data_IF_374530461658
#
_entry.id   IF_374530461658
#
_cell.length_a   1.000
_cell.length_b   1.000
_cell.length_c   1.000
_cell.angle_alpha   90.00
_cell.angle_beta   90.00
_cell.angle_gamma   90.00
#
_symmetry.space_group_name_H-M   'P 1'
#
loop_
_entity.id
_entity.type
_entity.pdbx_description
1 polymer ?
#
# COMPACT_ATOMS: atom_id res chain seq x y z
N UNK A 1 12.77 51.03 40.33
CA UNK A 1 11.32 51.62 41.18
C UNK A 1 10.28 52.11 39.91
N UNK A 2 9.16 51.67 40.04
CA UNK A 2 7.63 52.04 39.62
C UNK A 2 8.00 51.92 38.08
N UNK A 3 7.18 50.91 37.25
CA UNK A 3 5.65 50.19 37.79
C UNK A 3 4.90 50.88 37.07
N UNK A 4 4.13 50.42 36.00
CA UNK A 4 2.36 50.79 35.45
C UNK A 4 1.75 49.25 34.99
N UNK A 5 0.53 49.58 35.70
CA UNK A 5 -0.27 48.45 35.45
C UNK A 5 -1.47 48.39 34.49
N UNK A 6 -1.43 48.12 33.87
CA UNK A 6 -2.65 48.13 32.61
C UNK A 6 -3.38 47.07 33.39
N UNK A 7 -5.05 47.78 33.35
CA UNK A 7 -6.45 46.65 34.04
C UNK A 7 -7.11 46.09 33.11
N UNK A 8 -7.24 44.97 33.15
CA UNK A 8 -8.30 43.71 32.52
C UNK A 8 -9.55 44.27 32.41
N UNK A 9 -10.48 44.59 31.44
CA UNK A 9 -11.90 44.58 31.19
C UNK A 9 -12.70 43.49 31.24
N UNK A 10 -12.87 42.94 31.98
CA UNK A 10 -14.04 41.95 31.95
C UNK A 10 -15.59 42.50 31.10
N UNK A 11 -15.76 41.63 30.22
CA UNK A 11 -17.54 41.47 30.06
C UNK A 11 -18.43 40.44 30.24
N UNK A 12 -19.13 40.86 31.45
CA UNK A 12 -19.80 39.42 32.02
C UNK A 12 -21.75 39.98 30.97
N UNK A 13 -21.97 38.80 30.58
CA UNK A 13 -23.78 38.47 30.04
C UNK A 13 -24.17 37.07 30.22
N UNK A 14 -25.35 37.40 31.34
CA UNK A 14 -25.53 36.20 31.65
C UNK A 14 -26.68 35.87 30.53
N UNK A 15 -27.49 35.05 30.63
CA UNK A 15 -28.72 34.10 30.43
C UNK A 15 -30.27 34.59 29.77
N UNK A 16 -30.30 34.24 28.86
CA UNK A 16 -32.09 34.51 28.73
C UNK A 16 -32.13 33.22 27.86
N UNK A 17 -33.16 32.10 28.45
CA UNK A 17 -33.68 31.04 27.91
C UNK A 17 -35.25 31.25 27.32
N UNK A 18 -35.44 30.93 26.49
CA UNK A 18 -36.68 30.77 25.54
C UNK A 18 -37.53 29.88 24.96
N UNK A 19 -38.21 29.21 25.90
CA UNK A 19 -39.40 27.82 25.16
C UNK A 19 -40.26 28.27 24.32
N UNK A 20 -40.40 27.63 23.49
CA UNK A 20 -41.73 27.40 22.31
C UNK A 20 -41.70 26.26 22.28
N UNK A 21 -43.38 25.76 22.82
CA UNK A 21 -43.70 24.73 22.43
C UNK A 21 -45.18 24.96 21.45
N UNK A 22 -44.84 24.37 20.33
CA UNK A 22 -46.54 24.21 19.83
C UNK A 22 -46.42 22.52 18.75
N UNK A 23 -46.76 21.87 18.30
CA UNK A 23 -48.29 21.44 18.67
C UNK A 23 -47.89 20.23 18.09
N UNK A 24 -48.70 18.86 18.54
CA UNK A 24 -48.79 17.76 18.03
C UNK A 24 -50.04 17.65 16.31
N UNK A 25 -49.71 16.73 15.69
CA UNK A 25 -50.47 16.36 14.23
C UNK A 25 -49.91 15.10 13.74
N UNK A 26 -50.97 14.15 14.36
CA UNK A 26 -50.78 12.73 13.36
C UNK A 26 -51.17 12.38 12.30
N UNK A 27 -51.01 12.36 11.15
CA UNK A 27 -51.65 11.80 10.09
C UNK A 27 -50.74 10.91 8.54
N UNK A 28 -51.33 9.64 8.76
CA UNK A 28 -51.11 8.66 7.65
C UNK A 28 -52.26 8.18 7.54
N UNK A 29 -52.76 7.63 6.79
CA UNK A 29 -52.23 7.15 5.74
C UNK A 29 -52.35 7.43 3.89
N UNK A 30 -51.78 6.62 3.39
CA UNK A 30 -52.76 5.73 1.99
C UNK A 30 -51.35 5.47 0.99
N UNK A 31 -51.70 3.78 0.93
CA UNK A 31 -50.88 3.56 -0.11
C UNK A 31 -51.61 2.80 -1.26
N UNK A 32 -51.60 2.52 -2.72
CA UNK A 32 -52.11 1.87 -3.69
C UNK A 32 -50.97 0.27 -3.28
N UNK A 33 -51.50 -0.69 -3.22
CA UNK A 33 -52.23 -1.59 -3.96
C UNK A 33 -51.31 -2.59 -5.35
N UNK A 34 -51.02 -3.94 -4.24
CA UNK A 34 -50.52 -4.81 -5.00
C UNK A 34 -52.01 -5.54 -5.52
N UNK A 35 -51.78 -6.69 -6.76
CA UNK A 35 -52.84 -7.45 -7.11
C UNK A 35 -52.00 -8.15 -6.73
N UNK A 36 -52.86 -9.67 -5.90
CA UNK A 36 -51.43 -11.31 -5.73
C UNK A 36 -51.91 -11.44 -6.68
N UNK A 37 -51.41 -12.20 -7.57
CA UNK A 37 -51.63 -13.98 -8.18
C UNK A 37 -51.29 -15.02 -7.69
N UNK A 38 -52.16 -16.22 -6.85
CA UNK A 38 -51.81 -17.05 -6.14
C UNK A 38 -52.13 -18.54 -7.06
N UNK A 39 -51.32 -19.55 -7.03
CA UNK A 39 -51.41 -20.91 -7.64
C UNK A 39 -51.57 -20.92 -9.40
N UNK A 40 -50.82 -22.11 -10.09
CA UNK A 40 -50.68 -23.29 -10.17
C UNK A 40 -49.33 -23.78 -10.92
N UNK A 41 -49.08 -24.77 -10.90
CA UNK A 41 -48.74 -26.14 -11.32
C UNK A 41 -49.01 -26.92 -11.32
N UNK A 42 -49.08 -28.12 -12.16
CA UNK A 42 -48.34 -28.58 -13.36
C UNK A 42 -49.36 -29.04 -14.74
N UNK A 43 -48.92 -29.54 -16.06
CA UNK A 43 -49.29 -30.31 -16.47
C UNK A 43 -48.96 -30.28 -18.19
N UNK A 44 -48.35 -31.06 -18.22
CA UNK A 44 -48.02 -32.23 -19.84
C UNK A 44 -48.17 -32.05 -21.17
N UNK A 45 -47.64 -31.87 -21.80
CA UNK A 45 -47.51 -32.34 -23.53
C UNK A 45 -47.39 -31.50 -24.34
N UNK A 46 -47.20 -31.76 -25.87
CA UNK A 46 -47.55 -31.44 -26.90
C UNK A 46 -46.28 -31.15 -28.08
N UNK A 47 -45.78 -32.31 -28.45
CA UNK A 47 -45.09 -31.92 -29.36
C UNK A 47 -45.91 -31.75 -31.22
N UNK A 48 -45.60 -30.71 -31.95
CA UNK A 48 -46.06 -30.56 -32.70
C UNK A 48 -45.20 -29.89 -33.76
N UNK A 49 -44.21 -30.40 -34.88
CA UNK A 49 -43.55 -29.78 -35.51
C UNK A 49 -44.68 -29.22 -36.71
N UNK A 50 -44.42 -27.62 -37.20
CA UNK A 50 -45.44 -27.46 -38.38
C UNK A 50 -43.93 -26.13 -39.01
N UNK A 51 -44.08 -26.69 -40.62
CA UNK A 51 -42.99 -25.80 -41.51
C UNK A 51 -43.82 -24.56 -41.59
N UNK A 52 -43.09 -23.50 -41.03
CA UNK A 52 -43.42 -22.02 -41.70
C UNK A 52 -42.23 -21.93 -42.73
N UNK A 53 -43.12 -21.70 -44.26
CA UNK A 53 -42.55 -21.59 -45.50
C UNK A 53 -42.28 -19.86 -45.75
N UNK A 54 -41.06 -19.12 -45.10
CA UNK A 54 -40.98 -17.85 -45.02
C UNK A 54 -40.53 -17.26 -46.52
N UNK A 55 -40.98 -16.62 -47.41
CA UNK A 55 -40.69 -15.73 -48.50
C UNK A 55 -39.63 -15.05 -48.36
N UNK A 56 -38.61 -14.24 -48.98
CA UNK A 56 -38.00 -13.10 -48.49
C UNK A 56 -38.67 -12.30 -49.22
N UNK A 57 -38.83 -10.77 -48.86
CA UNK A 57 -38.29 -9.48 -49.51
C UNK A 57 -37.09 -9.22 -49.40
N UNK A 58 -36.55 -9.02 -50.80
CA UNK A 58 -35.77 -8.48 -51.32
C UNK A 58 -35.06 -6.94 -51.13
N UNK A 59 -34.39 -6.22 -50.17
CA UNK A 59 -33.48 -5.45 -49.87
C UNK A 59 -32.63 -5.01 -50.78
N UNK A 60 -32.58 -4.25 -51.80
CA UNK A 60 -31.18 -3.51 -52.31
C UNK A 60 -30.19 -3.61 -51.73
N UNK A 61 -29.29 -3.89 -52.28
CA UNK A 61 -27.77 -3.41 -52.01
C UNK A 61 -27.10 -2.28 -52.35
N UNK A 62 -26.83 -1.34 -52.12
CA UNK A 62 -26.40 -0.02 -51.95
C UNK A 62 -24.69 -0.07 -52.28
N UNK A 63 -24.29 0.54 -53.11
CA UNK A 63 -23.09 -0.15 -53.80
C UNK A 63 -21.86 1.28 -52.94
N UNK A 64 -20.49 0.65 -52.70
CA UNK A 64 -19.53 1.68 -51.73
C UNK A 64 -19.08 2.79 -52.53
N UNK A 65 -19.24 4.05 -52.33
CA UNK A 65 -18.87 5.28 -53.12
C UNK A 65 -17.18 5.01 -52.84
N UNK A 66 -16.73 5.38 -54.12
CA UNK A 66 -15.51 5.82 -54.26
C UNK A 66 -15.20 7.09 -53.52
N UNK A 67 -14.10 7.06 -53.13
CA UNK A 67 -13.22 8.23 -52.09
C UNK A 67 -12.46 8.66 -53.17
N UNK A 68 -12.42 9.61 -53.60
CA UNK A 68 -11.40 10.09 -54.61
C UNK A 68 -10.06 10.80 -53.77
N UNK A 69 -9.15 10.12 -53.81
CA UNK A 69 -7.66 10.79 -53.49
C UNK A 69 -7.58 11.86 -53.87
N UNK A 70 -7.91 13.21 -52.74
CA UNK A 70 -7.27 14.43 -53.42
C UNK A 70 -6.02 14.65 -52.55
N UNK A 71 -5.07 15.04 -53.38
CA UNK A 71 -3.90 15.52 -53.91
C UNK A 71 -3.13 16.68 -52.72
N UNK A 72 -3.50 16.84 -51.74
CA UNK A 72 -2.86 18.11 -50.76
C UNK A 72 -1.26 18.23 -50.59
N UNK A 73 -0.98 19.12 -51.46
CA UNK A 73 0.45 19.63 -52.15
C UNK A 73 1.33 19.85 -50.77
N UNK A 74 2.43 19.22 -50.36
CA UNK A 74 3.63 19.25 -49.38
C UNK A 74 4.05 20.71 -49.38
N UNK A 75 3.83 21.96 -48.80
CA UNK A 75 4.20 23.04 -48.47
C UNK A 75 5.27 23.05 -47.51
N UNK A 76 6.87 22.97 -48.41
CA UNK A 76 7.81 22.69 -47.48
C UNK A 76 8.37 24.69 -46.68
N UNK A 77 8.45 24.53 -45.95
CA UNK A 77 8.66 25.70 -44.62
C UNK A 77 9.90 25.33 -44.32
N UNK A 78 10.89 25.49 -44.50
CA UNK A 78 12.51 25.65 -43.57
C UNK A 78 12.42 26.82 -42.58
N UNK A 79 12.08 26.83 -40.99
CA UNK A 79 12.65 27.43 -40.40
C UNK A 79 13.86 27.06 -40.03
N UNK A 80 15.09 27.70 -40.62
CA UNK A 80 16.21 26.97 -39.90
C UNK A 80 16.27 27.30 -38.24
N UNK A 81 16.80 26.04 -37.98
CA UNK A 81 16.85 26.25 -36.40
C UNK A 81 18.35 27.15 -36.34
N UNK A 82 18.82 28.13 -36.00
CA UNK A 82 20.31 28.54 -35.57
C UNK A 82 20.58 27.67 -33.90
N UNK A 83 21.41 27.09 -35.02
CA UNK A 83 22.77 25.95 -33.63
C UNK A 83 23.03 27.58 -33.16
N UNK A 84 22.94 28.28 -31.60
CA UNK A 84 23.56 28.47 -30.59
C UNK A 84 25.20 27.27 -30.14
N UNK A 85 26.11 27.38 -30.76
CA UNK A 85 27.13 27.29 -30.37
C UNK A 85 27.51 27.91 -28.99
N UNK A 86 27.33 27.67 -28.11
CA UNK A 86 28.18 28.54 -26.98
C UNK A 86 29.42 28.37 -26.50
N UNK A 87 30.23 28.63 -26.80
CA UNK A 87 31.78 28.53 -26.56
C UNK A 87 32.13 29.03 -25.28
N UNK A 88 32.15 28.73 -24.37
CA UNK A 88 32.58 29.53 -23.00
C UNK A 88 34.31 28.88 -22.45
N UNK A 89 35.21 30.17 -22.77
CA UNK A 89 36.43 29.77 -22.58
C UNK A 89 36.89 29.33 -21.40
N UNK A 90 37.51 28.56 -20.54
CA UNK A 90 37.88 28.38 -19.22
C UNK A 90 39.18 29.38 -18.98
N UNK A 91 38.47 30.17 -17.99
CA UNK A 91 39.69 31.29 -17.83
C UNK A 91 40.42 30.66 -16.69
N UNK A 92 41.84 30.50 -16.99
CA UNK A 92 42.92 30.00 -15.86
C UNK A 92 43.48 31.28 -15.61
N UNK A 93 43.57 31.45 -14.26
CA UNK A 93 44.27 32.27 -13.56
C UNK A 93 45.16 31.68 -12.58
N UNK A 94 46.05 31.79 -12.24
CA UNK A 94 47.41 31.10 -11.72
C UNK A 94 47.80 30.96 -10.50
N UNK A 95 48.10 30.02 -9.67
CA UNK A 95 48.35 30.22 -8.55
C UNK A 95 49.54 30.41 -8.16
N UNK A 96 49.78 31.57 -6.98
CA UNK A 96 50.86 32.18 -6.57
C UNK A 96 50.82 31.80 -4.85
N UNK A 97 51.87 31.05 -4.79
CA UNK A 97 52.67 30.31 -3.53
C UNK A 97 53.01 31.82 -2.56
N UNK A 98 52.48 31.95 -1.21
CA UNK A 98 53.70 32.52 -0.77
C UNK A 98 53.31 32.57 1.09
N UNK A 99 54.73 31.33 1.08
CA UNK A 99 55.69 31.32 2.36
C UNK A 99 56.06 32.73 2.63
N UNK A 100 55.43 32.89 4.19
CA UNK A 100 56.20 33.30 5.67
C UNK A 100 55.72 33.22 7.20
N UNK A 101 55.98 32.12 7.45
CA UNK A 101 56.32 32.56 8.88
C UNK A 101 57.41 33.45 9.54
N UNK A 102 57.35 34.23 10.73
CA UNK A 102 58.75 33.25 12.11
C UNK A 102 57.84 33.62 12.87
N UNK A 103 58.36 32.69 14.29
CA UNK A 103 58.31 32.37 15.11
C UNK A 103 59.24 33.29 16.33
N UNK A 104 57.98 33.44 17.38
CA UNK A 104 58.15 33.91 18.93
C UNK A 104 57.20 33.51 19.48
N UNK A 105 57.49 33.13 21.09
CA UNK A 105 58.37 32.81 21.90
C UNK A 105 58.70 33.35 23.13
N UNK A 106 58.34 32.28 24.04
CA UNK A 106 58.14 32.70 25.93
C UNK A 106 57.66 33.48 26.11
N UNK A 107 57.77 33.77 27.45
CA UNK A 107 57.47 32.77 28.85
C UNK A 107 57.42 33.70 29.78
N UNK A 108 56.14 33.28 31.45
CA UNK A 108 56.79 34.07 32.36
C UNK A 108 55.67 33.47 33.35
N UNK A 109 56.10 32.72 34.60
CA UNK A 109 55.21 32.95 35.93
C UNK A 109 54.70 33.66 36.62
N UNK A 110 54.08 32.97 37.98
CA UNK A 110 54.41 33.39 39.28
C UNK A 110 53.62 35.12 39.86
N UNK A 111 53.06 35.22 40.79
CA UNK A 111 52.31 34.50 42.15
C UNK A 111 50.90 34.70 42.14
N UNK A 112 50.17 34.17 43.06
CA UNK A 112 49.06 34.90 43.54
C UNK A 112 48.12 33.40 44.61
N UNK A 113 48.61 33.28 45.96
CA UNK A 113 47.89 32.15 46.77
C UNK A 113 46.51 32.84 47.39
N UNK A 114 45.31 32.30 47.57
CA UNK A 114 44.48 32.41 48.66
C UNK A 114 43.03 31.74 49.12
N UNK A 115 43.25 30.48 49.29
CA UNK A 115 42.37 29.73 50.46
C UNK A 115 40.45 28.78 50.69
N UNK A 116 40.64 28.47 50.74
CA UNK A 116 39.51 28.13 51.68
C UNK A 116 37.93 27.42 50.78
N UNK A 117 37.33 26.84 51.16
CA UNK A 117 36.14 26.73 51.70
C UNK A 117 34.63 25.99 50.88
N UNK A 118 34.20 24.98 51.28
CA UNK A 118 32.70 24.74 51.32
C UNK A 118 31.90 24.27 49.70
N UNK A 119 32.11 23.10 49.46
CA UNK A 119 31.16 21.98 49.65
C UNK A 119 29.50 22.32 49.09
N UNK A 120 29.08 21.68 48.36
CA UNK A 120 27.55 21.61 48.15
C UNK A 120 26.46 21.39 49.13
N UNK A 121 25.59 22.57 48.79
CA UNK A 121 24.19 22.49 49.95
C UNK A 121 23.42 22.09 49.10
N UNK A 122 23.14 21.01 48.99
CA UNK A 122 21.83 20.28 49.06
C UNK A 122 20.85 19.87 50.39
N UNK A 123 19.40 20.61 50.64
CA UNK A 123 18.58 20.23 51.48
C UNK A 123 17.31 21.15 51.21
N UNK A 124 16.21 20.53 51.95
CA UNK A 124 15.45 19.41 52.54
C UNK A 124 14.37 19.18 52.82
N UNK A 125 13.58 18.94 52.63
CA UNK A 125 12.55 18.47 54.10
C UNK A 125 11.76 17.26 53.34
N UNK A 126 11.16 16.07 54.09
CA UNK A 126 11.59 15.63 55.60
C UNK A 126 10.05 15.36 56.60
N UNK A 127 10.72 13.80 56.45
CA UNK A 127 10.38 12.77 57.59
C UNK A 127 9.13 11.72 57.84
N UNK A 128 8.70 11.01 58.02
CA UNK A 128 9.65 10.05 58.50
C UNK A 128 9.08 8.91 58.92
N UNK A 129 9.19 7.74 59.15
CA UNK A 129 9.30 6.81 60.40
C UNK A 129 7.81 5.68 60.44
N UNK A 130 7.71 4.66 60.92
CA UNK A 130 8.35 3.51 60.90
C UNK A 130 7.59 2.18 60.61
N UNK A 131 8.17 0.58 61.06
CA UNK A 131 8.94 0.21 61.14
C UNK A 131 9.02 -1.64 61.32
N UNK A 132 9.53 -2.15 60.61
CA UNK A 132 9.46 -4.09 60.79
C UNK A 132 9.53 -4.53 59.46
N UNK A 133 9.74 -5.67 59.73
CA UNK A 133 10.96 -6.43 60.02
C UNK A 133 10.80 -7.97 60.14
N UNK A 134 11.68 -8.32 59.24
CA UNK A 134 12.01 -9.95 60.02
C UNK A 134 11.75 -11.52 58.87
N UNK A 135 12.72 -12.05 58.33
CA UNK A 135 12.94 -12.87 57.13
C UNK A 135 12.63 -14.17 57.82
N UNK A 136 11.98 -15.19 57.19
CA UNK A 136 13.15 -16.78 57.25
C UNK A 136 12.06 -17.97 56.63
N UNK A 137 13.09 -18.55 56.16
CA UNK A 137 12.60 -19.90 54.92
C UNK A 137 12.26 -21.30 55.88
N UNK A 138 11.19 -21.62 54.71
CA UNK A 138 10.73 -23.00 55.43
C UNK A 138 10.19 -23.68 54.01
N UNK A 139 10.08 -24.93 53.26
CA UNK A 139 11.22 -25.99 53.75
C UNK A 139 9.69 -27.23 53.90
N UNK A 140 9.37 -27.76 53.49
CA UNK A 140 8.72 -29.25 53.39
C UNK A 140 8.46 -30.08 52.30
N UNK A 141 8.85 -30.99 52.19
CA UNK A 141 8.41 -31.82 51.11
C UNK A 141 7.44 -33.20 51.29
N UNK A 142 7.74 -34.01 50.65
CA UNK A 142 6.88 -35.74 50.93
C UNK A 142 5.59 -35.49 50.59
N UNK A 143 4.84 -36.73 50.13
CA UNK A 143 5.14 -38.18 48.84
C UNK A 143 4.51 -38.78 48.80
N UNK A 144 4.15 -39.32 47.29
CA UNK A 144 3.57 -40.07 47.44
C UNK A 144 3.03 -40.53 45.54
N UNK A 145 3.13 -41.64 45.05
CA UNK A 145 3.86 -43.31 45.85
C UNK A 145 3.23 -44.17 44.73
N UNK A 146 4.00 -44.75 43.91
CA UNK A 146 3.32 -46.32 43.20
C UNK A 146 2.39 -46.36 42.19
N UNK A 147 2.98 -46.28 40.61
CA UNK A 147 3.88 -47.06 39.79
C UNK A 147 3.66 -48.62 39.90
N UNK A 148 3.54 -49.47 38.40
CA UNK A 148 3.43 -50.72 37.85
C UNK A 148 2.35 -51.73 38.09
N UNK A 149 1.93 -52.45 37.03
CA UNK A 149 3.04 -53.14 35.78
C UNK A 149 1.54 -54.00 34.81
N UNK A 150 1.92 -53.96 33.83
CA UNK A 150 1.88 -55.55 32.76
C UNK A 150 1.48 -55.46 31.84
N UNK A 151 1.08 -55.10 30.45
CA UNK A 151 2.42 -56.20 29.96
C UNK A 151 1.66 -57.37 29.37
N UNK A 152 2.12 -57.61 27.86
CA UNK A 152 1.38 -58.42 27.16
C UNK A 152 1.19 -58.21 25.67
N UNK A 153 2.35 -58.98 24.38
CA UNK A 153 2.09 -58.63 23.16
C UNK A 153 1.70 -59.93 22.32
N UNK A 154 1.89 -60.18 21.08
CA UNK A 154 1.94 -61.52 19.90
C UNK A 154 0.69 -61.67 19.78
N UNK A 155 0.20 -61.26 18.39
CA UNK A 155 0.61 -62.33 17.06
C UNK A 155 -0.40 -63.89 16.69
N UNK A 156 -1.24 -63.79 15.89
CA UNK A 156 -1.72 -64.99 15.06
C UNK A 156 -3.31 -64.91 15.00
N UNK A 157 -3.95 -65.28 13.72
CA UNK A 157 -3.20 -65.69 12.36
C UNK A 157 -3.88 -66.41 11.47
N UNK A 158 -3.83 -66.87 10.55
CA UNK A 158 -4.69 -68.17 9.53
C UNK A 158 -6.01 -67.94 8.64
N UNK A 159 -5.86 -67.73 7.51
CA UNK A 159 -7.31 -68.38 6.62
C UNK A 159 -8.01 -67.56 5.42
N UNK A 160 -7.54 -67.21 4.45
CA UNK A 160 -7.40 -67.88 3.23
C UNK A 160 -8.58 -68.23 2.23
N UNK A 161 -8.71 -67.83 1.20
CA UNK A 161 -9.16 -68.50 -0.16
C UNK A 161 -9.86 -67.36 -0.88
N UNK A 162 -8.98 -66.78 -2.28
CA UNK A 162 -8.49 -67.65 -3.61
C UNK A 162 -10.25 -66.85 -4.32
N UNK A 163 -10.25 -66.76 -5.79
CA UNK A 163 -9.33 -66.10 -6.37
C UNK A 163 -9.92 -65.32 -7.57
N UNK A 164 -9.59 -64.94 -8.64
CA UNK A 164 -7.95 -65.07 -9.25
C UNK A 164 -8.22 -64.42 -10.70
N UNK A 165 -6.98 -64.34 -11.53
CA UNK A 165 -7.05 -62.97 -12.67
C UNK A 165 -7.20 -61.61 -13.08
N UNK A 166 -6.20 -61.15 -13.72
CA UNK A 166 -5.44 -61.25 -14.62
C UNK A 166 -5.90 -60.06 -15.43
N UNK A 167 -5.21 -59.57 -16.52
CA UNK A 167 -3.10 -59.47 -16.38
C UNK A 167 -2.88 -57.89 -16.85
N UNK A 168 -1.56 -57.68 -16.45
CA UNK A 168 -0.65 -57.23 -17.43
C UNK A 168 -0.71 -56.36 -18.16
N UNK A 169 0.11 -55.53 -18.31
CA UNK A 169 1.21 -54.60 -18.75
C UNK A 169 1.73 -53.53 -17.66
N UNK A 170 2.96 -52.49 -17.58
CA UNK A 170 4.18 -52.82 -18.14
C UNK A 170 4.65 -51.51 -18.13
N UNK A 171 5.45 -50.78 -18.17
CA UNK A 171 6.42 -51.34 -17.57
C UNK A 171 8.06 -49.97 -17.93
N UNK A 172 9.08 -49.18 -16.29
CA UNK A 172 9.67 -48.61 -16.79
C UNK A 172 9.31 -47.55 -17.29
N UNK A 173 9.51 -46.37 -16.71
CA UNK A 173 11.09 -46.14 -15.65
C UNK A 173 12.74 -46.01 -16.75
N UNK A 174 13.01 -44.93 -17.01
CA UNK A 174 14.04 -44.83 -16.43
C UNK A 174 14.96 -43.20 -16.78
N UNK A 175 15.69 -42.95 -16.21
CA UNK A 175 16.86 -41.43 -16.40
C UNK A 175 16.33 -40.21 -16.85
N UNK A 176 16.94 -39.12 -15.41
CA UNK A 176 16.97 -38.07 -15.86
C UNK A 176 17.82 -37.33 -16.78
N UNK A 177 17.71 -36.38 -17.99
CA UNK A 177 18.92 -35.73 -18.44
C UNK A 177 18.59 -34.28 -17.82
N UNK A 178 19.63 -33.65 -17.54
CA UNK A 178 20.13 -32.15 -17.39
C UNK A 178 19.96 -31.54 -18.59
N UNK A 179 19.33 -30.74 -19.05
CA UNK A 179 19.23 -29.76 -20.09
C UNK A 179 19.14 -28.24 -18.88
N UNK A 180 20.55 -27.71 -19.05
CA UNK A 180 20.62 -26.53 -18.76
C UNK A 180 20.05 -25.22 -19.71
N UNK A 181 18.90 -24.99 -19.75
CA UNK A 181 18.07 -23.93 -20.54
C UNK A 181 17.87 -22.62 -19.25
N UNK A 182 18.38 -21.39 -19.48
CA UNK A 182 17.92 -20.31 -19.07
C UNK A 182 16.66 -20.01 -19.01
N UNK A 183 15.51 -20.50 -18.60
CA UNK A 183 14.26 -20.17 -18.35
C UNK A 183 14.19 -18.69 -18.31
N UNK A 184 14.30 -17.77 -19.05
CA UNK A 184 13.70 -16.28 -18.70
C UNK A 184 12.35 -16.27 -18.15
N UNK A 185 12.11 -16.53 -16.77
CA UNK A 185 11.44 -16.83 -15.95
C UNK A 185 10.10 -15.63 -15.80
N UNK A 186 9.31 -16.00 -16.98
CA UNK A 186 7.79 -15.41 -17.01
C UNK A 186 7.09 -16.30 -15.36
N UNK A 187 6.72 -15.52 -14.67
CA UNK A 187 5.91 -16.78 -13.48
C UNK A 187 4.78 -16.78 -14.06
N UNK A 188 4.14 -18.43 -13.13
CA UNK A 188 2.79 -18.48 -13.61
C UNK A 188 1.51 -17.58 -13.29
N UNK A 189 0.35 -17.42 -13.93
CA UNK A 189 -0.65 -17.11 -13.52
C UNK A 189 -0.85 -17.47 -12.52
N UNK A 190 -0.90 -19.06 -12.05
CA UNK A 190 -1.12 -19.78 -10.52
C UNK A 190 -0.48 -18.64 -9.66
N UNK A 191 0.84 -17.97 -9.35
CA UNK A 191 1.22 -17.40 -8.35
C UNK A 191 1.27 -15.99 -8.38
N UNK A 192 1.17 -15.73 -9.67
CA UNK A 192 1.40 -14.27 -9.26
C UNK A 192 -0.30 -13.37 -9.17
N UNK A 193 0.55 -12.90 -7.76
CA UNK A 193 -0.89 -12.02 -6.55
C UNK A 193 -0.47 -11.26 -5.45
N UNK A 194 1.02 -10.60 -5.95
CA UNK A 194 1.14 -9.52 -4.99
C UNK A 194 2.28 -8.52 -6.49
N UNK A 195 1.77 -7.68 -6.54
CA UNK A 195 2.62 -6.56 -7.12
C UNK A 195 2.26 -4.61 -6.37
N UNK A 196 3.58 -4.17 -6.34
CA UNK A 196 3.71 -2.28 -6.14
C UNK A 196 3.26 -1.44 -7.64
N UNK A 197 1.83 -0.64 -7.84
CA UNK A 197 1.93 -0.35 -9.16
C UNK A 197 3.22 0.77 -9.76
N UNK A 198 3.70 0.52 -10.68
CA UNK A 198 4.47 1.23 -11.08
C UNK A 198 4.09 2.42 -11.74
N UNK A 199 5.33 3.37 -12.12
CA UNK A 199 5.36 4.72 -12.22
C UNK A 199 4.47 4.56 -13.87
N UNK A 200 4.78 3.79 -14.75
CA UNK A 200 4.60 3.74 -16.15
C UNK A 200 3.48 3.14 -15.96
N UNK A 201 3.13 2.33 -15.21
CA UNK A 201 1.21 1.18 -15.39
C UNK A 201 0.33 2.82 -14.64
N UNK A 202 0.71 3.33 -13.37
CA UNK A 202 0.23 4.88 -13.26
C UNK A 202 -0.32 5.94 -13.94
N UNK A 203 0.84 6.13 -14.73
CA UNK A 203 0.73 7.28 -15.92
C UNK A 203 -0.14 6.80 -17.06
N UNK A 204 0.20 5.62 -17.42
CA UNK A 204 -0.99 5.09 -18.52
C UNK A 204 -2.45 4.76 -18.53
N UNK A 205 -2.48 4.53 -17.24
CA UNK A 205 -4.12 4.26 -16.86
C UNK A 205 -4.17 5.91 -16.11
N UNK A 206 -3.96 6.61 -15.51
CA UNK A 206 -4.60 8.14 -15.48
C UNK A 206 -4.52 9.10 -16.71
N UNK A 207 -3.49 8.85 -17.73
CA UNK A 207 -3.99 9.91 -19.05
C UNK A 207 -3.02 10.70 -18.94
N UNK A 208 -1.83 10.72 -17.30
CA UNK A 208 -1.72 11.91 -16.72
C UNK A 208 0.27 11.70 -16.19
N UNK A 209 1.11 12.43 -16.36
CA UNK A 209 2.42 12.42 -16.29
C UNK A 209 2.37 12.76 -14.65
N UNK A 210 1.30 12.83 -14.28
CA UNK A 210 1.10 13.21 -12.52
C UNK A 210 0.82 12.16 -11.83
N UNK A 211 0.45 10.80 -12.25
CA UNK A 211 -0.19 9.93 -11.99
C UNK A 211 -1.23 10.04 -11.62
N UNK A 212 -2.46 9.22 -10.53
CA UNK A 212 -3.88 9.85 -10.07
C UNK A 212 -3.81 11.13 -9.02
N UNK A 213 -2.76 10.75 -8.25
CA UNK A 213 -3.00 11.80 -6.91
C UNK A 213 -3.92 11.01 -5.79
N UNK A 214 -4.89 11.46 -5.24
CA UNK A 214 -5.49 10.70 -4.48
C UNK A 214 -7.07 10.34 -5.02
N UNK A 215 -7.33 10.59 -6.39
CA UNK A 215 -8.22 10.34 -6.94
C UNK A 215 -8.37 8.98 -7.72
N UNK A 216 -8.95 7.58 -6.97
CA UNK A 216 -8.00 6.53 -7.89
C UNK A 216 -9.44 5.82 -8.32
N UNK A 217 -10.64 6.59 -8.62
CA UNK A 217 -11.72 6.23 -9.17
C UNK A 217 -11.67 5.64 -9.99
N UNK A 218 -11.08 5.46 -11.04
CA UNK A 218 -10.76 5.05 -12.63
C UNK A 218 -11.77 4.51 -13.04
N UNK A 219 -12.98 5.59 -13.52
CA UNK A 219 -14.18 5.37 -14.20
C UNK A 219 -15.92 4.70 -13.48
N UNK A 220 -15.17 4.59 -12.28
CA UNK A 220 -16.10 4.10 -10.96
C UNK A 220 -16.90 5.73 -10.42
N UNK A 221 -18.02 5.27 -10.14
CA UNK A 221 -19.03 6.57 -9.68
C UNK A 221 -19.62 5.77 -8.19
N UNK A 222 -20.28 6.92 -7.38
CA UNK A 222 -21.40 6.21 -6.48
C UNK A 222 -20.51 6.19 -5.08
N UNK A 223 -21.03 5.06 -4.21
CA UNK A 223 -20.47 4.76 -2.91
C UNK A 223 -19.38 4.12 -3.20
N UNK A 224 -18.40 4.13 -2.36
CA UNK A 224 -16.75 3.40 -2.62
C UNK A 224 -16.34 3.58 -3.81
N UNK A 225 -16.83 4.39 -4.53
CA UNK A 225 -16.08 4.58 -5.89
C UNK A 225 -14.33 5.04 -6.19
N UNK A 226 -13.91 5.39 -4.98
CA UNK A 226 -12.45 5.16 -4.94
C UNK A 226 -12.04 4.19 -4.27
N UNK A 227 -12.60 3.18 -3.60
CA UNK A 227 -12.16 1.65 -3.54
C UNK A 227 -12.04 0.93 -4.58
N UNK A 228 -13.11 0.68 -4.96
CA UNK A 228 -13.42 -0.39 -6.44
C UNK A 228 -12.86 0.42 -7.51
N UNK A 229 -12.57 1.71 -7.76
CA UNK A 229 -11.23 2.16 -8.66
C UNK A 229 -9.99 1.47 -8.91
N UNK A 230 -9.86 1.78 -7.33
CA UNK A 230 -8.23 1.15 -6.88
C UNK A 230 -8.43 -0.03 -7.12
N UNK A 231 -9.10 -0.66 -6.81
CA UNK A 231 -9.18 -2.43 -7.23
C UNK A 231 -9.37 -2.67 -8.94
N UNK A 232 -9.70 -2.04 -9.30
CA UNK A 232 -10.35 -2.01 -10.69
C UNK A 232 -8.89 -1.82 -11.75
N UNK A 233 -7.51 -0.64 -11.29
CA UNK A 233 -6.68 -0.47 -11.39
C UNK A 233 -5.47 -1.27 -11.06
N UNK A 234 -5.74 -2.31 -9.91
CA UNK A 234 -4.87 -3.02 -9.80
C UNK A 234 -5.25 -4.52 -10.94
N UNK A 235 -6.30 -4.43 -11.10
CA UNK A 235 -6.75 -5.57 -11.80
C UNK A 235 -6.08 -5.56 -13.09
N UNK A 236 -6.88 -4.47 -13.64
CA UNK A 236 -6.32 -3.84 -15.28
C UNK A 236 -4.72 -3.89 -14.85
N UNK A 237 -3.71 -3.40 -14.63
CA UNK A 237 -2.33 -3.47 -14.61
C UNK A 237 -1.96 -4.94 -14.65
N UNK A 238 -2.46 -5.79 -13.60
CA UNK A 238 -2.61 -7.35 -13.59
C UNK A 238 -2.58 -8.33 -14.77
N UNK A 239 -3.56 -7.42 -15.75
CA UNK A 239 -3.98 -8.35 -16.93
C UNK A 239 -3.28 -7.51 -17.81
N UNK A 240 -2.52 -6.74 -18.06
CA UNK A 240 -1.39 -5.99 -18.74
C UNK A 240 -0.45 -6.16 -18.95
N UNK A 241 0.47 -6.74 -17.55
CA UNK A 241 1.54 -7.46 -17.24
C UNK A 241 1.40 -8.66 -17.67
N UNK A 242 0.28 -9.49 -17.24
CA UNK A 242 0.07 -11.30 -17.52
C UNK A 242 -1.22 -11.54 -17.58
N UNK A 243 -1.25 -11.39 -19.18
CA UNK A 243 -2.90 -11.54 -19.63
C UNK A 243 -3.64 -12.94 -18.71
N UNK A 244 -5.01 -12.90 -18.41
CA UNK A 244 -5.36 -13.83 -17.20
C UNK A 244 -5.63 -13.12 -15.83
N UNK A 245 -3.85 -12.73 -15.72
CA UNK A 245 -4.06 -12.78 -14.32
C UNK A 245 -5.46 -11.62 -13.61
N UNK A 246 -5.72 -10.40 -14.42
CA UNK A 246 -6.48 -9.45 -13.94
C UNK A 246 -8.14 -10.24 -13.36
N UNK A 247 -8.34 -11.43 -13.66
CA UNK A 247 -8.98 -12.50 -13.09
C UNK A 247 -9.82 -12.95 -11.29
N UNK A 248 -8.01 -12.75 -10.96
CA UNK A 248 -7.87 -12.74 -9.77
C UNK A 248 -8.52 -12.71 -8.42
N UNK A 249 -9.54 -11.30 -8.88
CA UNK A 249 -10.20 -10.16 -7.87
C UNK A 249 -9.32 -9.45 -6.99
N UNK A 250 -8.44 -8.59 -7.92
CA UNK A 250 -7.70 -7.68 -7.37
C UNK A 250 -8.11 -6.61 -5.94
N UNK A 251 -7.40 -6.46 -5.33
CA UNK A 251 -7.58 -5.29 -3.83
C UNK A 251 -6.31 -4.41 -4.01
N UNK A 252 -6.60 -3.17 -4.16
CA UNK A 252 -5.58 -2.50 -3.26
C UNK A 252 -5.58 -1.82 -2.04
N UNK A 253 -4.61 -2.42 -1.08
CA UNK A 253 -4.64 -2.19 0.18
C UNK A 253 -4.64 -0.84 0.65
N UNK A 254 -6.23 -0.04 0.48
CA UNK A 254 -6.34 0.99 1.33
C UNK A 254 -7.52 0.54 1.94
N UNK A 255 -7.16 1.34 3.25
CA UNK A 255 -8.54 1.67 3.91
C UNK A 255 -9.15 2.90 3.84
N UNK A 256 -10.34 2.35 4.27
CA UNK A 256 -11.52 4.01 4.06
C UNK A 256 -12.32 3.87 4.57
N UNK A 257 -12.75 5.32 4.68
CA UNK A 257 -13.95 5.63 6.51
C UNK A 257 -15.49 5.16 6.06
N UNK A 258 -15.54 5.05 4.57
CA UNK A 258 -16.73 4.30 3.88
C UNK A 258 -16.14 3.81 2.84
N UNK A 259 -16.94 2.21 2.74
CA UNK A 259 -16.91 1.05 1.39
C UNK A 259 -18.75 1.61 0.40
N UNK A 260 -18.52 0.57 -0.20
CA UNK A 260 -19.89 0.70 -0.86
C UNK A 260 -21.29 0.59 0.22
N UNK A 261 -21.01 -0.32 1.37
CA UNK A 261 -21.95 -0.22 2.28
C UNK A 261 -22.02 1.11 3.37
N UNK A 262 -21.01 2.43 3.71
CA UNK A 262 -20.96 3.10 3.96
C UNK A 262 -20.60 2.85 5.59
N UNK A 263 -19.92 1.58 5.97
CA UNK A 263 -18.96 0.93 6.49
C UNK A 263 -17.61 1.34 6.90
N UNK A 264 -16.86 1.56 7.69
CA UNK A 264 -15.30 1.82 7.54
C UNK A 264 -14.52 0.62 6.79
N UNK A 265 -13.89 0.70 6.36
CA UNK A 265 -12.88 -0.46 5.54
C UNK A 265 -11.00 -0.03 6.05
N UNK A 266 -11.01 -1.10 6.55
CA UNK A 266 -9.68 -1.75 7.18
C UNK A 266 -8.99 -2.28 5.59
N UNK A 267 -7.47 -2.30 5.54
CA UNK A 267 -7.16 -2.54 4.25
C UNK A 267 -6.49 -3.97 4.48
N UNK A 268 -6.18 -4.59 5.34
CA UNK A 268 -6.17 -5.35 6.04
C UNK A 268 -7.71 -6.47 5.84
N UNK A 269 -8.33 -6.06 6.02
CA UNK A 269 -9.66 -7.23 6.12
C UNK A 269 -10.05 -6.96 4.52
N UNK A 270 -9.40 -6.71 3.71
CA UNK A 270 -10.10 -6.54 2.01
C UNK A 270 -9.09 -7.77 1.44
N UNK A 271 -8.14 -8.41 1.69
CA UNK A 271 -7.48 -9.11 0.91
C UNK A 271 -7.50 -10.27 1.23
N UNK A 272 -7.02 -11.38 0.63
CA UNK A 272 -7.49 -12.96 0.78
C UNK A 272 -6.27 -13.22 1.93
N UNK A 273 -6.41 -14.79 2.45
CA UNK A 273 -5.55 -15.10 3.19
C UNK A 273 -4.23 -15.94 2.92
N UNK A 274 -3.59 -14.94 2.09
CA UNK A 274 -1.96 -15.58 1.04
C UNK A 274 -2.07 -16.87 0.77
N UNK A 275 -1.02 -17.78 0.69
CA UNK A 275 0.60 -16.62 0.36
C UNK A 275 0.20 -16.08 -1.08
N UNK A 276 1.00 -15.27 -0.85
CA UNK A 276 1.09 -14.11 -1.86
C UNK A 276 2.88 -13.94 -2.70
N UNK A 277 2.41 -14.09 -3.65
CA UNK A 277 4.14 -14.12 -4.71
C UNK A 277 3.77 -12.85 -5.56
N UNK A 278 4.97 -12.63 -5.84
CA UNK A 278 5.48 -11.57 -6.99
C UNK A 278 5.10 -12.11 -8.04
N UNK A 279 5.27 -10.95 -9.58
CA UNK A 279 5.14 -11.70 -10.83
C UNK A 279 6.34 -12.77 -10.84
N UNK A 280 7.27 -12.94 -10.37
CA UNK A 280 8.20 -14.14 -11.03
C UNK A 280 8.10 -15.77 -9.80
N UNK A 281 7.35 -15.49 -9.09
CA UNK A 281 6.76 -16.77 -8.12
C UNK A 281 7.59 -16.51 -6.51
N UNK A 282 8.51 -15.44 -5.96
CA UNK A 282 8.68 -15.07 -5.31
C UNK A 282 8.02 -14.77 -4.16
N UNK A 283 8.31 -14.82 -2.96
CA UNK A 283 7.39 -14.94 -1.33
C UNK A 283 7.16 -13.78 -1.16
N UNK A 284 6.16 -13.15 -1.41
CA UNK A 284 5.58 -11.63 -0.27
C UNK A 284 5.61 -12.05 1.20
N UNK A 285 4.30 -12.83 1.04
CA UNK A 285 3.86 -13.13 2.64
C UNK A 285 3.16 -14.46 3.17
N UNK A 286 3.31 -15.25 3.44
CA UNK A 286 2.42 -16.54 3.88
C UNK A 286 1.07 -16.51 4.27
N UNK A 287 0.88 -15.69 4.93
CA UNK A 287 0.10 -15.17 5.68
C UNK A 287 -0.45 -14.22 6.05
N UNK A 288 -1.69 -13.74 6.23
CA UNK A 288 -1.66 -12.14 7.00
C UNK A 288 -0.92 -11.90 8.51
N UNK A 289 -0.77 -12.44 8.57
CA UNK A 289 0.05 -12.54 10.39
C UNK A 289 1.57 -11.74 9.76
N UNK A 290 1.83 -12.46 8.71
CA UNK A 290 3.53 -11.98 8.73
C UNK A 290 3.21 -10.21 8.14
N UNK A 291 2.36 -9.75 7.93
CA UNK A 291 2.26 -8.65 7.28
C UNK A 291 2.69 -7.37 8.12
N UNK A 292 1.81 -7.17 9.43
CA UNK A 292 1.84 -6.28 10.26
C UNK A 292 3.63 -6.11 10.90
N UNK A 293 4.22 -6.75 10.31
CA UNK A 293 5.71 -6.84 10.78
C UNK A 293 6.38 -5.33 10.00
N UNK A 294 7.43 -4.83 10.62
CA UNK A 294 8.10 -3.53 9.84
C UNK A 294 8.58 -3.76 8.13
N UNK A 295 8.78 -4.83 7.42
CA UNK A 295 8.66 -5.65 6.33
C UNK A 295 7.59 -7.12 6.89
N UNK A 296 6.97 -7.58 5.53
CA UNK A 296 6.54 -8.99 5.68
C UNK A 296 7.62 -9.69 5.79
N UNK A 297 7.30 -10.62 7.36
CA UNK A 297 8.28 -11.09 8.18
C UNK A 297 8.91 -13.04 6.67
N UNK A 298 8.06 -12.98 6.30
CA UNK A 298 8.47 -14.46 5.33
C UNK A 298 8.70 -14.06 4.22
N UNK A 299 8.80 -12.51 3.10
CA UNK A 299 9.20 -12.45 1.90
C UNK A 299 10.44 -12.85 1.69
N UNK A 300 10.83 -13.36 0.14
CA UNK A 300 11.86 -13.70 -0.15
C UNK A 300 12.78 -12.46 0.22
N UNK A 301 14.33 -13.17 0.50
CA UNK A 301 15.21 -12.19 0.64
C UNK A 301 15.55 -10.93 -0.32
N UNK A 302 15.28 -11.55 -1.56
CA UNK A 302 15.82 -10.83 -3.13
C UNK A 302 14.31 -9.58 -3.19
N UNK A 303 13.28 -9.81 -2.27
CA UNK A 303 12.58 -8.77 -2.30
C UNK A 303 11.82 -7.80 -1.01
N UNK A 304 12.65 -8.60 0.19
CA UNK A 304 12.11 -8.26 1.35
C UNK A 304 12.04 -6.79 1.44
N UNK A 305 13.51 -5.96 0.64
CA UNK A 305 13.65 -4.77 0.75
C UNK A 305 13.59 -4.25 0.08
N UNK A 306 13.22 -4.57 -1.31
CA UNK A 306 12.59 -3.50 -2.58
C UNK A 306 11.41 -4.62 -3.21
N UNK A 307 10.15 -3.98 -2.78
CA UNK A 307 9.13 -5.12 -3.18
C UNK A 307 8.88 -4.56 -4.80
N UNK A 308 8.51 -6.13 -5.74
CA UNK A 308 8.04 -5.93 -6.91
C UNK A 308 7.16 -5.15 -7.84
N UNK A 309 7.32 -4.54 -8.55
CA UNK A 309 6.43 -4.41 -9.43
C UNK A 309 5.24 -5.06 -10.31
N UNK A 310 4.29 -4.72 -11.11
CA UNK A 310 3.89 -5.56 -12.00
C UNK A 310 4.61 -6.73 -13.14
N UNK A 311 5.45 -5.92 -13.62
CA UNK A 311 6.70 -7.31 -14.24
C UNK A 311 7.77 -7.80 -13.38
N UNK A 312 7.12 -7.97 -12.21
CA UNK A 312 8.49 -8.22 -10.87
C UNK A 312 10.17 -7.68 -10.88
N UNK A 313 10.30 -6.66 -11.62
CA UNK A 313 11.27 -6.08 -11.44
C UNK A 313 11.16 -5.43 -10.07
N UNK A 314 12.06 -4.87 -9.24
CA UNK A 314 12.24 -4.29 -7.96
C UNK A 314 11.90 -2.81 -8.16
N UNK A 315 11.40 -2.40 -7.35
CA UNK A 315 10.32 -0.89 -7.46
C UNK A 315 11.84 0.58 -7.47
N UNK A 316 12.34 0.43 -6.48
CA UNK A 316 13.33 1.26 -6.14
C UNK A 316 14.46 1.47 -7.81
N UNK A 317 14.66 0.22 -8.54
CA UNK A 317 15.24 -0.19 -9.36
C UNK A 317 14.45 -0.65 -10.36
N UNK A 318 13.78 -0.03 -10.90
CA UNK A 318 12.49 -0.38 -11.96
C UNK A 318 12.61 -0.43 -13.09
N UNK A 319 14.28 -0.04 -13.66
CA UNK A 319 15.44 0.12 -14.44
C UNK A 319 16.77 -0.32 -14.83
N UNK A 320 17.01 -1.54 -14.65
CA UNK A 320 18.79 -1.30 -14.60
C UNK A 320 19.51 -1.08 -15.06
N UNK A 321 19.41 -0.52 -15.88
CA UNK A 321 20.33 0.86 -17.01
C UNK A 321 20.11 2.10 -16.77
N UNK A 322 19.79 2.35 -15.63
CA UNK A 322 19.36 3.51 -14.80
C UNK A 322 19.70 3.98 -13.67
N UNK A 323 19.94 5.05 -12.68
CA UNK A 323 19.86 5.13 -11.86
C UNK A 323 18.37 4.96 -10.60
N UNK A 324 18.89 4.62 -9.36
CA UNK A 324 17.93 4.21 -8.76
C UNK A 324 16.91 5.20 -8.65
N UNK A 325 15.47 5.24 -8.12
CA UNK A 325 14.86 6.63 -8.75
C UNK A 325 13.96 6.41 -7.10
N UNK A 326 13.87 7.61 -6.35
CA UNK A 326 13.62 7.67 -4.91
C UNK A 326 11.70 7.29 -5.00
N UNK A 327 11.56 6.24 -4.91
CA UNK A 327 10.13 6.33 -5.27
C UNK A 327 9.33 5.73 -4.47
N UNK A 328 9.79 5.19 -3.06
CA UNK A 328 9.13 4.34 -2.23
C UNK A 328 7.81 4.57 -1.39
N UNK A 329 7.22 5.74 -1.70
CA UNK A 329 6.16 6.10 -0.77
C UNK A 329 4.73 5.36 -1.80
N UNK A 330 4.15 4.77 -1.04
CA UNK A 330 2.86 3.98 -1.44
C UNK A 330 1.57 4.40 -0.59
N UNK A 331 0.70 4.36 -0.97
CA UNK A 331 -0.75 4.73 -0.40
C UNK A 331 -1.08 3.33 0.50
N UNK A 332 -1.72 4.04 1.79
CA UNK A 332 -2.51 2.73 2.47
C UNK A 332 -3.46 3.30 3.32
N UNK A 333 -3.77 4.60 3.59
CA UNK A 333 -4.24 5.22 4.64
C UNK A 333 -4.76 4.28 5.74
N UNK A 334 -3.22 3.78 6.28
CA UNK A 334 -3.39 2.42 7.22
C UNK A 334 -2.41 2.67 8.16
N UNK A 335 -2.58 2.43 9.46
CA UNK A 335 -1.84 2.12 10.41
C UNK A 335 -1.13 0.84 10.38
N UNK A 336 0.24 0.79 11.31
CA UNK A 336 1.04 -0.89 10.77
C UNK A 336 0.31 -2.19 11.34
N UNK A 337 -0.90 -2.08 11.38
CA UNK A 337 -1.83 -3.23 11.31
C UNK A 337 -2.78 -3.20 10.26
N UNK A 338 -3.04 -2.85 9.38
CA UNK A 338 -3.56 -2.55 8.16
C UNK A 338 -5.20 -1.88 8.37
N UNK A 339 -5.11 -0.93 9.54
CA UNK A 339 -6.13 -0.89 9.85
C UNK A 339 -6.36 0.94 9.48
N UNK A 340 -7.74 1.52 9.31
CA UNK A 340 -7.66 2.67 8.84
C UNK A 340 -7.31 4.06 10.11
N UNK A 341 -6.10 4.34 9.94
CA UNK A 341 -5.63 6.11 10.59
C UNK A 341 -6.57 6.74 10.95
N UNK A 342 -7.36 7.41 10.23
CA UNK A 342 -8.05 8.49 10.63
C UNK A 342 -9.18 9.03 9.24
N UNK A 343 -9.47 9.75 9.40
CA UNK A 343 -10.63 10.19 8.21
C UNK A 343 -9.92 11.00 7.18
N UNK A 344 -9.03 11.42 7.40
CA UNK A 344 -7.88 13.03 6.88
C UNK A 344 -6.87 11.73 6.17
N UNK A 345 -6.71 10.87 6.70
CA UNK A 345 -5.58 9.44 5.72
C UNK A 345 -6.01 9.10 4.37
N UNK A 346 -7.07 9.55 4.11
CA UNK A 346 -7.44 8.34 2.85
C UNK A 346 -8.01 9.69 1.24
N UNK A 347 -7.57 10.75 1.32
CA UNK A 347 -8.05 11.77 0.21
C UNK A 347 -9.69 11.72 0.04
N UNK A 348 -10.17 12.18 0.51
CA UNK A 348 -11.92 12.00 1.01
C UNK A 348 -12.40 10.40 0.18
N UNK A 349 -11.86 9.28 0.79
CA UNK A 349 -11.68 8.20 0.27
C UNK A 349 -11.74 7.86 -0.91
N UNK A 350 -10.35 8.35 -1.42
CA UNK A 350 -9.66 8.15 -2.40
C UNK A 350 -10.98 9.07 -3.88
N UNK A 351 -11.56 9.86 -3.68
CA UNK A 351 -11.96 10.56 -4.22
C UNK A 351 -11.74 11.74 -5.03
N UNK A 352 -10.69 12.29 -3.99
CA UNK A 352 -9.92 13.83 -4.23
C UNK A 352 -8.66 13.83 -4.67
N UNK A 353 -8.28 14.31 -5.75
CA UNK A 353 -7.18 14.72 -5.98
C UNK A 353 -6.43 16.59 -6.11
N UNK A 354 -7.22 17.08 -5.07
CA UNK A 354 -6.72 18.21 -4.48
C UNK A 354 -5.49 18.56 -3.50
N UNK A 355 -4.97 19.44 -4.02
CA UNK A 355 -3.95 19.35 -2.51
C UNK A 355 -4.28 20.65 -1.27
N UNK A 356 -5.86 20.26 -1.06
CA UNK A 356 -6.51 21.20 -0.05
C UNK A 356 -6.35 20.64 1.41
N UNK A 357 -6.17 21.49 2.20
CA UNK A 357 -6.66 20.82 3.75
C UNK A 357 -7.68 19.88 4.18
N UNK A 358 -8.67 20.20 2.86
CA UNK A 358 -10.30 19.95 3.40
C UNK A 358 -10.34 18.09 3.09
N UNK A 359 -9.18 17.48 1.62
CA UNK A 359 -9.28 16.56 1.07
C UNK A 359 -8.33 15.81 2.09
N UNK A 360 -7.92 16.77 3.29
CA UNK A 360 -6.33 15.81 3.86
C UNK A 360 -5.31 15.40 3.33
N UNK A 361 -4.44 14.38 4.02
CA UNK A 361 -3.17 14.11 4.19
C UNK A 361 -2.96 12.66 4.17
N UNK A 362 -2.62 11.82 2.71
CA UNK A 362 -2.81 10.50 3.01
C UNK A 362 -1.53 9.31 3.29
N UNK A 363 -2.17 8.60 4.52
CA UNK A 363 -1.28 8.09 5.36
C UNK A 363 -0.33 7.33 4.28
N UNK A 364 0.76 7.09 3.62
CA UNK A 364 1.61 6.09 3.15
C UNK A 364 2.61 5.19 3.95
N UNK A 365 2.75 3.90 3.25
CA UNK A 365 4.05 3.34 3.46
C UNK A 365 4.96 2.94 2.43
N UNK A 366 6.18 2.14 2.97
CA UNK A 366 7.32 2.62 1.77
C UNK A 366 7.38 1.20 1.20
N UNK A 367 7.39 0.72 -0.50
CA UNK A 367 7.74 -0.95 -0.92
C UNK A 367 9.01 -0.68 -0.83
N UNK A 368 10.33 -0.21 -0.54
CA UNK A 368 11.54 -0.28 -0.37
C UNK A 368 12.33 0.49 0.99
N UNK A 369 13.05 -0.07 1.88
CA UNK A 369 12.92 0.78 2.73
C UNK A 369 14.32 2.20 2.98
N UNK A 370 13.79 3.41 3.44
CA UNK A 370 14.57 4.80 3.56
C UNK A 370 15.47 4.17 4.69
N UNK A 371 16.58 4.78 4.78
CA UNK A 371 17.48 4.74 5.58
C UNK A 371 17.76 6.16 6.21
N UNK A 372 17.62 7.10 6.91
CA UNK A 372 17.79 8.16 7.14
C UNK A 372 18.67 8.25 8.65
N UNK A 373 19.66 7.76 8.52
CA UNK A 373 20.74 7.47 9.69
C UNK A 373 19.75 6.86 10.63
N UNK A 374 20.93 6.59 11.94
CA UNK A 374 21.08 6.28 12.84
C UNK A 374 19.44 5.96 14.11
N UNK A 375 19.07 7.72 13.61
CA UNK A 375 17.64 7.70 14.10
C UNK A 375 16.20 7.60 13.89
N UNK A 376 16.06 7.34 12.47
CA UNK A 376 14.85 6.63 11.79
C UNK A 376 14.50 6.00 10.51
N UNK A 377 13.99 4.70 10.68
CA UNK A 377 14.09 3.79 9.94
C UNK A 377 12.54 4.22 9.28
N UNK A 378 12.86 4.79 7.99
CA UNK A 378 12.33 4.67 6.82
C UNK A 378 11.53 3.00 6.42
N UNK A 379 11.93 2.13 7.12
CA UNK A 379 11.40 0.57 6.74
C UNK A 379 9.84 0.49 6.82
N UNK A 380 9.32 0.84 7.33
CA UNK A 380 7.88 0.68 7.51
C UNK A 380 6.69 0.56 6.47
N UNK A 381 6.82 -0.53 5.66
CA UNK A 381 5.77 -1.20 4.25
C UNK A 381 4.50 -0.03 4.52
N UNK A 382 3.53 -0.64 5.72
CA UNK A 382 2.49 -0.33 5.25
C UNK A 382 1.84 1.17 5.80
N UNK A 383 2.61 1.47 6.68
CA UNK A 383 2.85 2.78 7.89
C UNK A 383 4.40 3.45 8.31
N UNK A 384 4.12 5.23 7.56
CA UNK A 384 5.25 5.49 7.45
C UNK A 384 5.13 7.08 8.21
N UNK A 385 5.00 7.96 7.18
CA UNK A 385 4.02 9.39 7.29
C UNK A 385 2.38 9.59 6.42
N UNK A 386 2.51 10.88 6.62
CA UNK A 386 1.36 11.42 5.95
C UNK A 386 2.12 12.05 4.81
N UNK A 387 1.55 11.63 3.57
CA UNK A 387 1.75 12.84 2.71
C UNK A 387 1.39 13.87 2.54
N UNK A 388 1.30 15.57 2.07
CA UNK A 388 1.56 16.53 2.07
C UNK A 388 0.23 17.24 1.76
N UNK A 389 -0.12 15.99 0.86
CA UNK A 389 -2.15 16.21 -0.18
C UNK A 389 -1.96 15.26 -0.70
N UNK A 390 -3.16 15.39 -1.62
CA UNK A 390 -4.12 14.83 -2.66
C UNK A 390 -3.65 14.74 -4.08
N UNK A 391 -3.12 16.25 -4.40
CA UNK A 391 -3.13 16.53 -5.86
C UNK A 391 -2.19 14.83 -6.49
N UNK A 392 -2.09 15.04 -7.70
CA UNK A 392 -1.18 14.16 -8.88
C UNK A 392 0.45 15.11 -8.59
N UNK A 393 1.58 14.40 -8.42
CA UNK A 393 2.37 14.49 -8.18
C UNK A 393 3.60 13.16 -8.34
N UNK A 394 4.99 13.74 -8.64
CA UNK A 394 5.93 12.73 -9.00
C UNK A 394 7.30 13.24 -8.60
N UNK A 395 7.73 12.42 -7.67
CA UNK A 395 9.28 12.78 -7.28
C UNK A 395 9.85 11.27 -7.01
N UNK A 396 11.18 11.76 -7.75
CA UNK A 396 11.54 10.33 -8.10
C UNK A 396 13.17 10.87 -8.00
N UNK A 397 13.37 12.18 -7.02
CA UNK A 397 14.88 12.16 -6.38
C UNK A 397 14.78 12.68 -5.12
N UNK A 398 15.60 12.66 -4.51
CA UNK A 398 15.45 12.62 -2.92
C UNK A 398 16.19 13.90 -2.53
N UNK A 399 14.85 14.72 -2.53
CA UNK A 399 14.70 16.12 -2.14
C UNK A 399 14.66 16.41 -0.22
N UNK A 400 14.48 14.96 0.55
CA UNK A 400 14.00 15.27 1.97
C UNK A 400 12.64 14.77 2.09
N UNK A 401 12.10 15.69 3.68
CA UNK A 401 10.67 15.58 4.03
C UNK A 401 10.07 15.85 3.25
N UNK A 402 9.13 15.26 3.30
CA UNK A 402 7.54 15.88 2.40
C UNK A 402 7.26 17.38 2.89
N UNK A 403 6.99 18.27 1.52
CA UNK A 403 6.96 19.76 2.08
C UNK A 403 5.86 20.75 1.81
N UNK A 404 5.26 21.10 2.34
CA UNK A 404 3.68 21.80 2.51
C UNK A 404 3.58 22.53 1.61
N UNK A 405 4.34 23.36 0.97
CA UNK A 405 3.71 23.97 -0.42
C UNK A 405 3.68 23.13 -1.23
N UNK A 406 4.20 21.44 -1.45
CA UNK A 406 3.50 20.86 -2.62
C UNK A 406 2.69 19.29 -2.17
N UNK A 407 1.66 20.18 -1.59
CA UNK A 407 0.39 19.07 -1.23
C UNK A 407 0.47 18.10 -2.45
N UNK A 408 1.09 17.07 -2.59
CA UNK A 408 0.86 15.92 -3.65
C UNK A 408 0.95 14.60 -2.87
N UNK A 409 0.47 13.43 -3.39
CA UNK A 409 1.01 12.11 -3.29
C UNK A 409 2.27 12.00 -3.53
N UNK A 410 3.25 12.48 -4.48
CA UNK A 410 4.58 12.12 -3.92
C UNK A 410 5.54 12.82 -3.44
N UNK A 411 5.35 14.22 -3.10
CA UNK A 411 6.34 14.85 -2.37
C UNK A 411 6.34 13.96 -1.00
N UNK A 412 8.04 13.80 -0.68
CA UNK A 412 8.24 12.51 -0.05
C UNK A 412 9.55 11.78 -0.53
N UNK A 413 9.18 10.75 -2.45
CA UNK A 413 9.62 10.45 -2.83
C UNK A 413 8.78 9.31 -3.31
N UNK A 414 7.66 9.60 -4.12
CA UNK A 414 7.01 8.56 -4.62
C UNK A 414 6.06 8.93 -6.05
N UNK A 415 4.74 8.67 -6.28
CA UNK A 415 4.03 8.71 -7.33
C UNK A 415 2.63 8.50 -6.71
N UNK A 416 2.27 8.19 -5.40
CA UNK A 416 1.01 7.84 -5.11
C UNK A 416 0.41 5.94 -5.79
N UNK A 417 1.93 5.31 -5.45
CA UNK A 417 1.99 3.85 -6.02
C UNK A 417 0.69 3.27 -4.91
N UNK A 418 0.40 1.80 -5.18
CA UNK A 418 -0.74 0.86 -4.83
C UNK A 418 0.26 -0.12 -4.56
N UNK A 419 0.13 -0.97 -3.17
CA UNK A 419 -0.18 -2.38 -2.83
C UNK A 419 -1.24 -3.06 -3.65
N UNK A 420 -1.01 -4.02 -4.57
CA UNK A 420 -2.24 -4.69 -5.20
C UNK A 420 -2.02 -5.93 -4.64
N UNK A 421 -3.20 -6.96 -4.27
CA UNK A 421 -2.85 -8.36 -3.69
C UNK A 421 -4.63 -8.57 -4.29
N UNK A 422 -4.12 -9.76 -5.04
CA UNK A 422 -5.47 -10.87 -5.29
C UNK A 422 -5.89 -11.53 -3.94
N UNK A 423 -7.64 -11.70 -4.46
CA UNK A 423 -8.31 -12.46 -3.06
C UNK A 423 -8.11 -13.46 -3.29
N UNK A 424 -7.72 -14.72 -4.90
CA UNK A 424 -7.25 -15.55 -4.68
C UNK A 424 -5.67 -16.12 -5.21
N UNK A 425 -4.46 -16.24 -4.25
CA UNK A 425 -3.77 -16.17 -4.75
C UNK A 425 -3.03 -16.99 -5.67
#
# INVERSE_FOLDING_TARGET
>A
MRGLEVRSRAFCRTTVRARRRTATTRRRPMAPADPAVEWALPGQAGISTVHVKLAMPISRASEPRRLTAQRIARGNNHRKAKTMTSAYHPLMLPLTLALLSPMLGCSGSDEGVLDDGATSSSSASGGGATSGGGATSGGGATSGGGATSGGGAASGGGGATSGGGGATSGGGGDAATSGGGVTTGGGTTEKFSFFVTSLKAMRELSGSEDGFGGDLRFGETGPGAGLRGADKICATIAEKSLPGAGSKGWRAFLSATAGEDGKQVNAIDRIGEGPWYDRLGRLVANSKEELPSTRPSGADEAIINDLPNEDGVPNHQADPSQPAVDNHDTLTGSDRQGRLVGPTATCNDWTSATGDSASGKPRVGHSWPRNFGAAMSGSQWISSHDAPGCAPGVYLVEEGPPQDDSPTVGSGGGYGGLYCFALTP
#
